data_IF_231790605379
#
_entry.id   IF_231790605379
#
_cell.length_a   1.000
_cell.length_b   1.000
_cell.length_c   1.000
_cell.angle_alpha   90.00
_cell.angle_beta   90.00
_cell.angle_gamma   90.00
#
_symmetry.space_group_name_H-M   'P 1'
#
loop_
_entity.id
_entity.type
_entity.pdbx_description
1 polymer ?
#
# COMPACT_ATOMS: atom_id res chain seq x y z
N UNK A 1 -0.27 7.42 25.07
CA UNK A 1 -0.59 8.11 23.93
C UNK A 1 -2.44 7.57 23.91
N UNK A 2 -3.22 8.78 23.43
CA UNK A 2 -4.62 7.86 22.79
C UNK A 2 -4.05 8.22 21.31
N UNK A 3 -4.36 6.64 20.54
CA UNK A 3 -4.11 6.24 19.14
C UNK A 3 -5.26 6.02 18.55
N UNK A 4 -5.54 6.44 17.33
CA UNK A 4 -7.03 5.70 16.57
C UNK A 4 -6.27 4.92 15.69
N UNK A 5 -6.27 3.90 15.24
CA UNK A 5 -6.44 2.94 14.30
C UNK A 5 -7.31 2.99 12.87
N UNK A 6 -6.77 3.71 11.77
CA UNK A 6 -8.09 3.22 10.46
C UNK A 6 -7.55 2.40 10.05
N UNK A 7 -8.76 1.15 9.75
CA UNK A 7 -8.64 -0.11 9.38
C UNK A 7 -10.00 0.08 7.74
N UNK A 8 -10.04 -0.99 7.13
CA UNK A 8 -11.44 -1.61 6.42
C UNK A 8 -10.95 0.00 5.11
N UNK A 9 -12.23 0.77 4.97
CA UNK A 9 -12.33 1.33 3.91
C UNK A 9 -12.73 0.29 2.82
N UNK A 10 -12.99 0.89 1.06
CA UNK A 10 -13.99 0.65 0.03
C UNK A 10 -12.65 -0.18 -1.11
N UNK A 11 -11.27 -0.33 -0.57
CA UNK A 11 -10.24 -1.22 -1.24
C UNK A 11 -10.66 -2.44 -1.95
N UNK A 12 -10.35 -2.74 -3.13
CA UNK A 12 -10.29 -4.60 -2.73
C UNK A 12 -8.84 -5.42 -1.90
N UNK A 13 -8.65 -4.25 -1.05
CA UNK A 13 -7.45 -4.66 -0.03
C UNK A 13 -8.33 -4.68 1.26
N UNK A 14 -9.55 -4.26 1.60
CA UNK A 14 -10.32 -4.25 2.79
C UNK A 14 -10.04 -5.60 3.94
N UNK A 15 -9.84 -6.21 2.98
CA UNK A 15 -9.80 -7.63 4.50
C UNK A 15 -7.80 -8.01 4.88
N UNK A 16 -7.52 -7.20 4.52
CA UNK A 16 -5.56 -6.75 4.43
C UNK A 16 -6.00 -5.85 5.52
N UNK A 17 -5.98 -4.84 5.13
CA UNK A 17 -6.75 -3.86 6.01
C UNK A 17 -6.79 -3.82 7.00
N UNK A 18 -8.05 -4.57 7.53
CA UNK A 18 -8.66 -5.03 8.61
C UNK A 18 -7.57 -6.01 9.73
N UNK A 19 -7.05 -6.80 9.26
CA UNK A 19 -6.28 -7.90 9.65
C UNK A 19 -5.46 -7.32 9.85
N UNK A 20 -4.62 -6.19 9.66
CA UNK A 20 -3.42 -5.36 10.00
C UNK A 20 -3.40 -4.57 10.87
N UNK A 21 -4.41 -3.29 10.66
CA UNK A 21 -5.30 -2.56 11.49
C UNK A 21 -5.40 -3.53 12.85
N UNK A 22 -6.22 -4.38 12.82
CA UNK A 22 -6.22 -5.17 14.54
C UNK A 22 -4.99 -5.52 15.05
N UNK A 23 -4.16 -6.16 14.47
CA UNK A 23 -2.70 -6.72 14.65
C UNK A 23 -1.97 -5.43 15.36
N UNK A 24 -2.09 -4.32 15.14
CA UNK A 24 -1.17 -3.17 15.40
C UNK A 24 -1.84 -2.61 15.85
N UNK A 25 -3.43 -2.91 16.51
CA UNK A 25 -4.24 -1.91 17.73
C UNK A 25 -3.86 -2.63 19.19
N UNK A 26 -3.59 -4.10 18.58
CA UNK A 26 -3.23 -5.14 19.85
C UNK A 26 -1.20 -5.22 19.96
N UNK A 27 -1.21 -4.96 19.19
CA UNK A 27 0.53 -4.48 19.60
C UNK A 27 0.80 -3.28 20.11
N UNK A 28 -0.23 -2.04 19.83
CA UNK A 28 -0.40 -0.49 20.69
C UNK A 28 -0.85 -0.63 22.10
N UNK A 29 -1.47 -1.33 21.85
CA UNK A 29 -2.25 -1.82 23.24
C UNK A 29 -1.45 -2.44 24.53
N UNK A 30 -0.65 -3.71 23.67
CA UNK A 30 0.22 -4.54 24.28
C UNK A 30 1.62 -2.91 25.17
N UNK A 31 1.48 -1.78 24.43
CA UNK A 31 2.82 -0.98 25.03
C UNK A 31 1.96 -0.08 25.69
N UNK A 32 0.48 -0.31 26.05
CA UNK A 32 0.16 0.58 27.18
C UNK A 32 -0.67 2.11 27.03
N UNK A 33 -0.63 1.54 25.38
CA UNK A 33 -1.93 2.81 25.15
C UNK A 33 -3.02 2.67 24.59
N UNK A 34 -3.97 3.84 25.18
CA UNK A 34 -5.27 3.78 24.64
C UNK A 34 -5.80 3.67 23.37
N UNK A 35 -6.10 2.87 22.74
CA UNK A 35 -6.36 2.45 21.15
C UNK A 35 -7.97 2.01 20.79
N UNK A 36 -8.23 3.36 20.03
CA UNK A 36 -9.69 3.28 19.00
C UNK A 36 -9.44 2.64 17.88
N UNK A 37 -9.61 1.40 17.22
CA UNK A 37 -10.19 0.66 15.90
C UNK A 37 -11.14 0.91 15.59
N UNK A 38 -11.15 1.55 14.54
CA UNK A 38 -12.06 2.02 13.49
C UNK A 38 -12.26 1.46 12.26
N UNK A 39 -13.40 1.37 11.24
CA UNK A 39 -13.31 1.15 10.16
C UNK A 39 -13.68 2.56 9.41
N UNK A 40 -12.72 2.91 8.43
CA UNK A 40 -12.77 4.72 7.97
C UNK A 40 -14.10 4.43 7.05
N UNK A 41 -14.85 3.22 6.43
CA UNK A 41 -15.59 3.83 5.67
C UNK A 41 -17.16 3.29 6.44
N UNK A 42 -17.21 2.67 7.74
CA UNK A 42 -18.00 2.27 8.19
C UNK A 42 -18.55 3.13 9.51
N UNK A 43 -17.38 3.73 10.13
CA UNK A 43 -17.33 4.99 11.18
C UNK A 43 -17.78 4.16 12.62
N UNK A 44 -18.28 5.29 13.69
CA UNK A 44 -18.77 4.65 14.66
C UNK A 44 -20.54 5.40 14.76
N UNK A 45 -21.43 4.76 14.43
CA UNK A 45 -22.56 4.30 13.94
C UNK A 45 -23.58 5.03 15.23
N UNK A 46 -22.90 5.01 16.34
CA UNK A 46 -23.49 5.82 17.64
C UNK A 46 -23.71 6.72 17.44
N UNK A 47 -24.55 7.63 18.36
CA UNK A 47 -24.17 8.85 19.23
C UNK A 47 -23.17 8.84 19.96
N UNK A 48 -22.15 9.59 20.00
CA UNK A 48 -20.86 9.85 20.77
C UNK A 48 -21.20 10.66 21.91
N UNK A 49 -21.79 10.03 23.00
CA UNK A 49 -22.11 10.57 24.36
C UNK A 49 -20.58 10.75 25.00
N UNK A 50 -19.24 10.25 25.14
CA UNK A 50 -18.10 10.38 25.92
C UNK A 50 -17.23 9.91 24.82
N UNK A 51 -16.21 10.39 24.00
CA UNK A 51 -15.26 9.69 23.53
C UNK A 51 -14.10 9.39 24.31
N UNK A 52 -14.25 9.92 25.68
CA UNK A 52 -12.95 9.53 26.00
C UNK A 52 -13.27 8.29 27.02
N UNK A 53 -14.31 7.38 26.91
CA UNK A 53 -14.64 6.35 27.20
C UNK A 53 -14.57 5.24 26.07
N UNK A 54 -14.69 5.57 24.52
CA UNK A 54 -13.95 4.47 23.96
C UNK A 54 -12.31 4.58 23.89
N UNK A 55 -11.60 5.90 24.12
CA UNK A 55 -10.23 5.23 24.45
C UNK A 55 -10.20 4.54 25.34
N UNK A 56 -10.40 4.67 26.90
CA UNK A 56 -10.39 4.10 27.86
C UNK A 56 -11.00 2.64 27.80
N UNK A 57 -12.16 2.10 26.75
CA UNK A 57 -12.67 0.67 26.66
C UNK A 57 -11.59 -0.06 25.99
N UNK A 58 -10.96 0.65 24.74
CA UNK A 58 -10.07 0.22 24.02
C UNK A 58 -11.53 -0.19 22.99
N UNK A 59 -11.84 0.75 22.43
CA UNK A 59 -12.90 0.18 20.87
C UNK A 59 -12.70 -0.30 19.77
N UNK A 60 -13.37 -1.25 19.61
CA UNK A 60 -12.72 -1.77 18.42
C UNK A 60 -13.87 -2.17 17.48
N UNK A 61 -13.90 -1.92 16.13
CA UNK A 61 -15.29 -2.47 15.97
C UNK A 61 -14.80 -4.23 15.36
N UNK A 62 -16.12 -4.42 15.01
CA UNK A 62 -16.05 -5.95 14.47
C UNK A 62 -16.41 -6.22 13.82
N UNK A 63 -15.68 -7.12 12.88
CA UNK A 63 -15.67 -7.70 11.38
C UNK A 63 -15.91 -8.93 11.42
N UNK A 64 -16.61 -9.85 10.86
CA UNK A 64 -16.62 -10.91 10.99
C UNK A 64 -16.02 -11.54 10.38
N UNK A 65 -15.62 -11.40 9.05
CA UNK A 65 -15.33 -11.86 8.06
C UNK A 65 -13.67 -12.00 8.48
N UNK A 66 -13.43 -13.29 7.90
CA UNK A 66 -12.20 -13.92 7.40
C UNK A 66 -11.29 -13.06 6.15
N UNK A 67 -10.14 -13.07 6.07
CA UNK A 67 -9.46 -12.26 4.64
C UNK A 67 -9.84 -13.57 3.45
N UNK A 68 -10.58 -12.81 2.49
CA UNK A 68 -11.15 -13.78 0.94
C UNK A 68 -9.86 -14.09 0.35
N UNK A 69 -10.24 -15.28 -0.17
CA UNK A 69 -9.05 -16.29 -0.62
C UNK A 69 -8.26 -15.85 -1.92
N UNK A 70 -9.93 -14.80 -2.65
CA UNK A 70 -9.65 -14.20 -3.83
C UNK A 70 -10.51 -12.85 -4.27
N UNK A 71 -10.46 -12.09 -5.22
CA UNK A 71 -10.51 -11.22 -5.87
C UNK A 71 -12.21 -11.07 -5.87
N UNK A 72 -13.17 -11.94 -6.36
CA UNK A 72 -14.44 -11.97 -6.25
C UNK A 72 -15.12 -11.74 -4.83
N UNK A 73 -14.86 -12.99 -3.93
CA UNK A 73 -14.92 -12.51 -2.78
C UNK A 73 -14.63 -10.61 -2.01
N UNK A 74 -13.88 -10.42 -2.68
CA UNK A 74 -13.72 -8.97 -1.65
C UNK A 74 -14.06 -8.20 -2.45
N UNK A 75 -14.47 -8.25 -3.86
CA UNK A 75 -15.84 -7.56 -4.21
C UNK A 75 -17.00 -7.46 -3.39
N UNK A 76 -17.50 -8.88 -3.34
CA UNK A 76 -18.77 -9.20 -2.40
C UNK A 76 -18.73 -8.66 -0.82
N UNK A 77 -17.96 -8.69 -0.38
CA UNK A 77 -17.43 -8.29 0.67
C UNK A 77 -17.48 -6.67 0.67
N UNK A 78 -17.40 -5.89 -0.09
CA UNK A 78 -17.37 -4.17 -0.42
C UNK A 78 -18.93 -4.08 -0.90
N UNK A 79 -19.51 -4.43 -1.22
CA UNK A 79 -20.94 -4.54 -1.54
C UNK A 79 -21.59 -4.68 -0.26
N UNK A 80 -21.58 -5.88 0.56
CA UNK A 80 -21.91 -6.27 1.98
C UNK A 80 -21.83 -4.81 3.14
N UNK A 81 -20.53 -4.51 2.83
CA UNK A 81 -19.74 -3.36 3.70
C UNK A 81 -20.80 -2.16 3.18
N UNK A 82 -21.19 -1.78 2.02
CA UNK A 82 -21.96 -1.01 1.69
C UNK A 82 -23.43 -0.64 1.63
N UNK A 83 -24.11 -1.96 1.89
CA UNK A 83 -25.26 -2.42 2.68
C UNK A 83 -25.39 -2.48 4.16
N UNK A 84 -24.51 -3.01 4.64
CA UNK A 84 -24.45 -2.66 6.43
C UNK A 84 -24.87 -1.03 6.79
N UNK A 85 -23.67 -0.35 6.27
CA UNK A 85 -23.94 0.57 6.58
C UNK A 85 -24.65 1.32 6.76
N UNK A 86 -25.39 2.40 8.06
CA UNK A 86 -26.92 2.32 8.23
C UNK A 86 -27.18 3.87 7.59
N UNK A 87 -25.90 5.07 7.21
CA UNK A 87 -26.07 6.29 6.96
C UNK A 87 -26.55 6.50 5.53
N UNK A 88 -25.95 5.19 4.57
CA UNK A 88 -26.69 4.97 3.28
C UNK A 88 -26.17 5.98 2.73
N UNK A 89 -25.02 7.26 2.73
CA UNK A 89 -24.60 7.95 2.09
C UNK A 89 -23.27 7.85 1.10
N UNK A 90 -23.07 8.41 0.12
CA UNK A 90 -21.80 8.61 -0.83
C UNK A 90 -20.35 8.34 0.17
N UNK A 91 -20.44 9.02 1.00
CA UNK A 91 -19.09 9.45 1.93
C UNK A 91 -18.38 8.72 1.93
N UNK A 92 -17.13 8.43 1.45
CA UNK A 92 -15.93 7.33 1.83
C UNK A 92 -15.64 7.53 3.56
N UNK A 93 -15.54 8.59 3.97
CA UNK A 93 -15.58 8.48 5.68
C UNK A 93 -16.95 8.14 6.35
N UNK A 94 -16.44 7.46 7.44
CA UNK A 94 -17.86 6.79 8.11
C UNK A 94 -18.27 8.35 9.39
N UNK A 95 -19.51 8.31 9.38
CA UNK A 95 -19.59 8.82 10.50
C UNK A 95 -18.69 8.79 11.89
N UNK A 96 -18.70 9.84 12.69
CA UNK A 96 -18.14 10.36 13.91
C UNK A 96 -16.46 9.74 13.71
N UNK A 97 -15.56 9.31 12.71
CA UNK A 97 -14.41 9.13 12.30
C UNK A 97 -13.33 10.30 12.60
N UNK A 98 -14.08 11.33 11.70
CA UNK A 98 -12.82 12.36 11.95
C UNK A 98 -12.83 13.38 13.53
N UNK A 99 -14.35 13.31 13.92
CA UNK A 99 -14.50 13.48 15.43
C UNK A 99 -13.82 12.51 16.61
N UNK A 100 -13.85 11.44 15.91
CA UNK A 100 -12.59 10.71 17.13
C UNK A 100 -11.44 10.67 17.14
N UNK A 101 -11.03 11.05 15.61
CA UNK A 101 -9.37 10.96 15.26
C UNK A 101 -9.02 12.49 15.88
N UNK A 102 -9.59 13.88 16.09
CA UNK A 102 -9.48 14.25 16.04
C UNK A 102 -9.39 14.65 18.01
N UNK A 103 -9.74 13.84 18.64
CA UNK A 103 -9.14 13.81 19.92
C UNK A 103 -8.03 12.58 20.88
N UNK A 104 -7.61 12.21 19.07
CA UNK A 104 -5.95 11.49 19.42
C UNK A 104 -5.03 12.24 19.45
N UNK A 105 -3.89 11.72 19.91
CA UNK A 105 -2.28 12.42 19.75
C UNK A 105 -2.29 12.09 18.42
N UNK A 106 -2.67 10.84 17.90
CA UNK A 106 -2.20 10.45 16.80
C UNK A 106 -3.25 9.39 15.26
N UNK A 107 -3.49 9.67 14.97
CA UNK A 107 -4.24 8.48 13.94
C UNK A 107 -3.26 7.71 12.69
N UNK A 108 -3.44 6.16 13.07
CA UNK A 108 -2.69 4.94 12.68
C UNK A 108 -2.99 4.93 11.32
N UNK A 109 -2.44 4.63 10.00
CA UNK A 109 -3.03 4.59 8.96
C UNK A 109 -2.67 2.93 8.78
N UNK A 110 -3.70 2.06 8.58
CA UNK A 110 -3.69 0.67 8.63
C UNK A 110 -4.35 0.05 7.33
N UNK A 111 -4.61 1.45 6.25
CA UNK A 111 -5.50 0.95 4.81
C UNK A 111 -4.42 0.77 4.12
N UNK A 112 -4.67 0.22 2.82
CA UNK A 112 -4.50 -0.43 1.58
C UNK A 112 -5.01 -0.28 0.65
N UNK A 113 -4.41 0.52 -0.61
CA UNK A 113 -5.26 1.02 -1.67
C UNK A 113 -6.14 1.77 -1.78
N UNK A 114 -7.17 2.10 -2.69
CA UNK A 114 -7.61 3.55 -3.02
C UNK A 114 -7.49 4.83 -2.08
N UNK A 115 -9.17 5.15 -1.81
CA UNK A 115 -8.70 6.41 -0.73
C UNK A 115 -8.09 6.61 0.41
N UNK A 116 -7.69 5.26 0.82
CA UNK A 116 -6.87 5.05 1.69
C UNK A 116 -5.50 5.63 1.90
N UNK A 117 -5.05 5.36 0.06
CA UNK A 117 -3.48 5.43 0.49
C UNK A 117 -3.05 6.25 -1.26
N UNK A 118 -4.24 6.78 -1.68
CA UNK A 118 -3.83 7.59 -2.68
C UNK A 118 -4.16 9.31 -2.37
N UNK A 119 -3.92 9.57 -1.22
CA UNK A 119 -3.44 10.96 -0.56
C UNK A 119 -4.89 11.53 -0.07
N UNK A 120 -5.80 10.95 -0.59
CA UNK A 120 -7.54 11.74 -0.71
C UNK A 120 -7.52 11.92 1.48
N UNK A 121 -7.46 10.79 2.22
CA UNK A 121 -7.44 10.55 2.76
C UNK A 121 -6.33 11.65 4.06
N UNK A 122 -5.40 11.51 3.45
CA UNK A 122 -4.06 12.10 3.94
C UNK A 122 -4.51 13.88 3.91
N UNK A 123 -4.89 14.15 2.99
CA UNK A 123 -5.20 15.70 2.54
C UNK A 123 -6.27 15.76 3.44
N UNK A 124 -7.78 15.15 3.72
CA UNK A 124 -8.92 15.55 4.51
C UNK A 124 -8.24 15.55 6.35
N UNK A 125 -7.16 14.38 6.54
CA UNK A 125 -6.92 14.46 7.90
C UNK A 125 -5.76 15.85 8.19
N UNK A 126 -5.18 16.54 6.97
CA UNK A 126 -4.27 18.11 7.02
C UNK A 126 -5.23 18.89 7.55
N UNK A 127 -6.39 18.79 6.48
CA UNK A 127 -7.26 20.30 6.75
C UNK A 127 -8.06 19.93 8.12
N UNK A 128 -7.97 18.71 8.80
CA UNK A 128 -8.84 18.76 10.30
C UNK A 128 -7.79 19.21 11.33
N UNK A 129 -6.54 19.00 10.72
CA UNK A 129 -5.38 19.33 11.40
C UNK A 129 -5.24 17.85 12.31
N UNK A 130 -5.14 16.85 11.93
CA UNK A 130 -4.80 15.68 12.48
C UNK A 130 -3.69 15.51 12.14
N UNK A 131 -2.86 14.47 13.10
CA UNK A 131 -1.77 14.03 12.89
C UNK A 131 -1.78 12.52 12.53
N UNK A 132 -1.54 11.95 11.18
CA UNK A 132 -1.26 10.93 10.79
C UNK A 132 0.04 9.92 10.42
N UNK A 133 0.32 8.58 10.55
CA UNK A 133 1.13 7.83 10.09
C UNK A 133 1.73 7.79 8.71
N UNK A 134 2.63 7.79 8.04
CA UNK A 134 2.87 7.16 6.74
C UNK A 134 2.92 8.63 5.75
N UNK A 135 3.45 8.74 4.65
CA UNK A 135 3.72 9.76 3.74
C UNK A 135 2.40 10.71 3.57
N UNK A 136 2.91 12.34 3.45
CA UNK A 136 1.48 12.83 3.38
C UNK A 136 0.85 12.83 1.69
N UNK A 137 -0.27 13.79 1.50
CA UNK A 137 -1.31 13.77 0.64
C UNK A 137 -0.38 13.77 -0.81
N UNK A 138 0.38 14.73 -1.17
CA UNK A 138 1.01 14.89 -1.95
C UNK A 138 2.36 13.30 -2.92
N UNK A 139 2.95 12.56 -1.92
CA UNK A 139 3.81 11.85 -1.86
C UNK A 139 2.74 10.40 -1.90
N UNK A 140 1.80 10.15 -1.68
CA UNK A 140 0.64 8.89 -1.69
C UNK A 140 0.19 9.04 -2.65
N UNK A 141 -0.52 10.44 -3.34
CA UNK A 141 -0.82 10.36 -4.66
C UNK A 141 -0.08 10.09 -5.74
N UNK A 142 0.83 10.75 -5.57
CA UNK A 142 2.14 10.14 -6.76
C UNK A 142 2.48 9.04 -6.92
N UNK A 143 2.89 8.40 -5.63
CA UNK A 143 3.31 6.77 -5.78
C UNK A 143 1.77 6.37 -5.69
N UNK A 144 0.88 6.55 -5.87
CA UNK A 144 -0.26 5.46 -6.19
C UNK A 144 -0.33 5.85 -7.50
N UNK A 145 -0.36 6.51 -8.11
CA UNK A 145 -0.55 7.23 -9.52
C UNK A 145 1.37 6.54 -9.92
N UNK A 146 0.91 4.91 -10.99
CA UNK A 146 2.02 4.19 -11.71
C UNK A 146 2.60 5.45 -12.62
N UNK A 147 1.74 5.77 -13.46
CA UNK A 147 2.04 6.92 -14.34
C UNK A 147 2.83 8.00 -14.23
N UNK A 148 2.43 8.75 -13.27
CA UNK A 148 2.75 10.01 -12.65
C UNK A 148 4.47 9.43 -11.73
N UNK A 149 4.17 8.35 -11.37
CA UNK A 149 5.63 7.65 -10.78
C UNK A 149 6.17 7.83 -11.86
N UNK A 150 5.95 7.05 -12.60
CA UNK A 150 7.67 7.23 -14.08
C UNK A 150 7.70 8.30 -14.44
N UNK A 151 6.39 8.92 -14.59
CA UNK A 151 7.05 10.55 -14.90
C UNK A 151 8.15 11.42 -14.56
N UNK A 152 8.16 11.05 -12.50
CA UNK A 152 8.60 11.26 -11.93
C UNK A 152 10.43 10.87 -12.20
N UNK A 153 10.25 9.26 -12.06
CA UNK A 153 11.55 8.67 -11.89
C UNK A 153 12.51 8.75 -13.15
N UNK A 154 11.40 9.14 -14.58
CA UNK A 154 12.22 9.77 -15.79
C UNK A 154 12.85 11.02 -15.65
N UNK A 155 12.49 12.10 -15.08
CA UNK A 155 12.60 13.26 -14.88
C UNK A 155 14.07 13.31 -13.76
N UNK A 156 14.19 12.58 -12.58
CA UNK A 156 14.96 11.93 -12.21
C UNK A 156 16.43 11.06 -12.49
N UNK A 157 15.88 10.97 -13.71
CA UNK A 157 16.86 9.81 -13.95
C UNK A 157 17.17 8.36 -13.28
N UNK A 158 15.97 7.80 -12.30
CA UNK A 158 15.71 6.61 -11.62
C UNK A 158 14.99 5.54 -12.64
N UNK A 159 15.84 4.70 -12.87
CA UNK A 159 15.74 3.53 -13.95
C UNK A 159 14.14 2.79 -13.46
N UNK A 160 13.14 3.06 -14.61
CA UNK A 160 12.24 2.44 -14.15
C UNK A 160 11.91 1.40 -16.23
N UNK A 161 11.00 0.40 -16.11
CA UNK A 161 10.48 -0.01 -17.51
C UNK A 161 9.99 0.87 -18.28
N UNK A 162 10.84 0.95 -19.97
CA UNK A 162 9.91 2.05 -20.89
C UNK A 162 8.35 1.31 -20.67
N UNK A 163 7.57 2.97 -20.59
CA UNK A 163 6.47 2.98 -20.48
C UNK A 163 5.49 3.92 -21.16
N UNK A 164 4.38 3.90 -21.16
CA UNK A 164 3.61 4.89 -21.93
C UNK A 164 1.77 4.82 -20.62
N UNK A 165 1.77 6.04 -20.36
CA UNK A 165 0.19 5.94 -19.97
C UNK A 165 -0.84 6.24 -20.57
N UNK A 166 -1.76 5.28 -20.72
CA UNK A 166 -3.15 5.43 -21.52
C UNK A 166 -4.43 6.22 -20.88
N UNK A 167 -5.49 6.78 -21.61
CA UNK A 167 -6.73 7.06 -21.03
C UNK A 167 -7.76 6.72 -21.79
N UNK A 168 -7.46 5.67 -23.06
CA UNK A 168 -8.44 4.95 -23.90
C UNK A 168 -7.84 3.89 -24.61
N UNK A 169 -8.82 3.03 -25.16
CA UNK A 169 -8.37 2.07 -26.10
C UNK A 169 -7.49 2.44 -27.17
N UNK A 170 -8.23 3.58 -27.84
CA UNK A 170 -7.81 3.62 -29.09
C UNK A 170 -6.37 4.41 -29.27
N UNK A 171 -6.19 5.27 -28.12
CA UNK A 171 -4.57 5.96 -27.82
C UNK A 171 -3.71 4.63 -27.57
N UNK A 172 -4.12 3.63 -26.45
CA UNK A 172 -3.09 2.35 -26.34
C UNK A 172 -2.72 1.63 -27.38
N UNK A 173 -3.62 1.27 -28.23
CA UNK A 173 -3.00 0.53 -29.56
C UNK A 173 -2.24 1.15 -29.99
N UNK A 174 -1.88 1.98 -29.73
CA UNK A 174 -0.20 2.51 -30.34
C UNK A 174 0.92 1.46 -30.27
N UNK A 175 1.09 1.24 -29.23
CA UNK A 175 1.96 0.51 -28.57
C UNK A 175 2.12 -1.23 -29.44
N UNK A 176 3.64 -1.33 -29.38
CA UNK A 176 3.95 -2.32 -30.16
C UNK A 176 5.04 -3.00 -29.77
N UNK A 177 5.46 -2.75 -28.62
CA UNK A 177 6.64 -3.44 -28.57
C UNK A 177 6.29 -4.86 -27.22
N UNK A 178 6.38 -5.83 -27.69
CA UNK A 178 6.38 -6.79 -26.90
C UNK A 178 7.50 -8.04 -26.66
N UNK A 179 7.81 -8.40 -25.26
CA UNK A 179 6.56 -8.46 -24.56
C UNK A 179 6.15 -7.69 -23.63
N UNK A 180 4.85 -7.21 -22.98
CA UNK A 180 4.64 -5.92 -22.55
C UNK A 180 4.02 -6.27 -20.97
N UNK A 181 3.83 -5.75 -20.10
CA UNK A 181 2.52 -5.51 -19.27
C UNK A 181 1.73 -4.06 -19.35
N UNK A 182 0.14 -4.36 -19.29
CA UNK A 182 -0.47 -3.84 -19.30
C UNK A 182 -1.33 -3.66 -17.94
N UNK A 183 -1.61 -2.66 -17.35
CA UNK A 183 -2.00 -2.16 -15.91
C UNK A 183 -2.45 -1.36 -15.60
N UNK A 184 -3.92 -1.48 -14.96
CA UNK A 184 -4.76 -0.24 -14.26
C UNK A 184 -3.33 0.40 -13.61
N UNK A 185 -3.66 2.18 -13.81
CA UNK A 185 -2.63 3.02 -13.70
C UNK A 185 -2.77 3.34 -11.42
N UNK A 186 -4.06 2.82 -10.55
CA UNK A 186 -3.60 2.93 -9.24
C UNK A 186 -4.36 2.00 -8.90
N UNK A 187 -4.07 0.95 -9.53
CA UNK A 187 -4.79 -0.65 -8.61
C UNK A 187 -3.52 -0.92 -7.73
N UNK A 188 -3.78 -1.71 -6.75
CA UNK A 188 -2.90 -2.46 -6.39
C UNK A 188 -3.03 -3.83 -6.36
N UNK A 189 -2.56 -4.95 -5.87
CA UNK A 189 -2.40 -6.13 -5.92
C UNK A 189 -2.77 -6.92 -6.44
N UNK A 190 -1.88 -6.10 -7.96
CA UNK A 190 -1.95 -6.67 -9.16
C UNK A 190 -3.49 -7.46 -10.21
N UNK A 191 -4.19 -6.53 -9.38
CA UNK A 191 -5.58 -6.93 -10.12
C UNK A 191 -5.42 -6.23 -11.25
N UNK A 192 -6.12 -6.90 -12.35
CA UNK A 192 -5.95 -6.17 -13.75
C UNK A 192 -5.12 -6.19 -14.33
N UNK A 193 -3.93 -6.57 -14.12
CA UNK A 193 -2.02 -6.41 -14.69
C UNK A 193 -2.18 -8.30 -15.34
N UNK A 194 -1.71 -7.81 -16.82
CA UNK A 194 -1.24 -8.89 -17.90
C UNK A 194 -0.10 -8.24 -18.43
N UNK A 195 0.55 -9.52 -18.29
CA UNK A 195 1.65 -9.97 -19.11
C UNK A 195 1.34 -10.76 -21.03
N UNK A 196 1.55 -9.68 -21.60
CA UNK A 196 1.29 -9.71 -23.16
C UNK A 196 2.52 -10.00 -23.99
N UNK A 197 2.36 -11.19 -24.68
CA UNK A 197 3.30 -11.29 -25.72
C UNK A 197 2.83 -11.40 -26.87
N UNK A 198 1.86 -10.72 -27.32
CA UNK A 198 1.61 -10.17 -28.66
C UNK A 198 0.84 -9.48 -28.96
N UNK A 199 0.03 -8.73 -30.21
CA UNK A 199 -0.43 -7.77 -30.18
C UNK A 199 -2.72 -8.42 -30.22
N UNK A 200 -2.98 -9.86 -30.24
CA UNK A 200 -4.19 -9.96 -30.20
C UNK A 200 -4.51 -10.44 -28.51
N UNK A 201 -3.11 -10.82 -27.70
CA UNK A 201 -3.31 -10.64 -26.20
C UNK A 201 -3.59 -9.47 -25.64
N UNK A 202 -2.92 -8.67 -26.15
CA UNK A 202 -2.62 -6.90 -26.05
C UNK A 202 -4.12 -6.05 -26.03
N UNK A 203 -4.76 -6.49 -27.10
CA UNK A 203 -6.28 -6.01 -27.10
C UNK A 203 -7.16 -6.44 -26.15
N UNK A 204 -6.96 -7.74 -25.58
CA UNK A 204 -7.93 -8.51 -24.38
C UNK A 204 -7.41 -7.54 -23.46
N UNK A 205 -5.84 -7.42 -22.91
CA UNK A 205 -5.70 -6.70 -21.78
C UNK A 205 -5.77 -5.25 -21.46
N UNK A 206 -5.80 -4.39 -22.72
CA UNK A 206 -6.36 -3.25 -22.32
C UNK A 206 -7.55 -2.56 -22.19
N UNK A 207 -8.09 -3.82 -22.91
CA UNK A 207 -9.51 -3.56 -22.33
C UNK A 207 -10.45 -4.06 -20.98
N UNK A 208 -9.41 -5.56 -20.78
CA UNK A 208 -9.59 -5.98 -19.49
C UNK A 208 -9.19 -4.56 -18.19
N UNK A 209 -7.69 -4.16 -18.52
CA UNK A 209 -7.32 -3.46 -17.08
C UNK A 209 -8.52 -1.98 -17.41
N UNK A 210 -9.16 -1.59 -18.58
CA UNK A 210 -10.13 -0.43 -18.57
C UNK A 210 -11.50 -0.55 -18.18
N UNK A 211 -11.43 -1.95 -17.51
CA UNK A 211 -12.68 -1.78 -16.74
C UNK A 211 -12.47 -1.64 -15.33
N UNK A 212 -11.34 -1.80 -14.95
CA UNK A 212 -11.14 -1.30 -13.55
C UNK A 212 -10.88 0.68 -13.22
N UNK A 213 -9.82 0.78 -14.35
CA UNK A 213 -9.51 2.01 -14.27
C UNK A 213 -9.77 3.24 -15.61
N UNK A 214 -9.87 4.47 -16.06
CA UNK A 214 -10.41 5.18 -17.23
C UNK A 214 -8.54 5.38 -17.35
N UNK A 215 -7.49 5.50 -16.67
CA UNK A 215 -6.15 5.15 -17.51
C UNK A 215 -5.40 3.85 -17.32
N UNK A 216 -4.68 3.68 -17.73
CA UNK A 216 -3.84 2.31 -17.80
C UNK A 216 -2.08 2.74 -18.10
N UNK A 217 -1.47 1.81 -17.55
CA UNK A 217 0.01 2.30 -17.70
C UNK A 217 0.21 1.08 -18.61
N UNK A 218 1.31 0.85 -20.16
CA UNK A 218 1.76 -0.14 -20.55
C UNK A 218 3.10 0.02 -20.53
N UNK A 219 4.08 -1.22 -20.43
CA UNK A 219 5.06 -1.03 -20.12
C UNK A 219 6.05 -2.19 -20.48
N UNK A 220 7.22 -2.37 -20.65
CA UNK A 220 8.08 -3.17 -21.29
C UNK A 220 8.05 -4.43 -20.42
N UNK A 221 8.15 -5.28 -20.63
CA UNK A 221 8.18 -6.73 -20.04
C UNK A 221 9.55 -6.65 -19.33
N UNK A 222 10.07 -6.37 -18.42
CA UNK A 222 11.14 -6.92 -17.94
C UNK A 222 11.77 -8.23 -17.14
N UNK A 223 12.67 -9.28 -17.32
CA UNK A 223 12.93 -10.48 -16.87
C UNK A 223 14.25 -10.07 -15.92
N UNK A 224 13.94 -10.45 -14.47
CA UNK A 224 14.76 -10.11 -13.30
C UNK A 224 14.27 -11.19 -12.39
N UNK A 225 14.91 -10.79 -11.32
CA UNK A 225 14.93 -11.44 -9.92
C UNK A 225 14.02 -9.98 -9.32
N UNK A 226 13.05 -10.58 -8.63
CA UNK A 226 12.00 -9.01 -8.13
C UNK A 226 12.88 -8.71 -6.47
N UNK A 227 12.95 -7.44 -6.18
CA UNK A 227 13.00 -7.18 -4.75
C UNK A 227 12.04 -5.98 -4.15
N UNK A 228 12.52 -6.30 -2.99
CA UNK A 228 11.68 -5.21 -2.07
C UNK A 228 12.79 -4.65 -1.43
N UNK A 229 12.29 -2.86 -0.92
CA UNK A 229 13.49 -2.42 -0.46
C UNK A 229 12.49 -1.40 0.80
N UNK A 230 12.45 -2.02 2.05
CA UNK A 230 11.77 -0.58 2.88
C UNK A 230 12.50 -0.08 3.10
N UNK A 231 11.75 1.22 3.45
CA UNK A 231 12.33 2.74 4.28
C UNK A 231 11.68 2.78 5.47
N UNK A 232 12.29 3.12 6.32
CA UNK A 232 11.94 4.27 7.82
C UNK A 232 12.62 5.33 7.87
N UNK A 233 12.02 6.23 7.92
CA UNK A 233 12.70 7.48 8.49
C UNK A 233 13.96 7.97 7.45
N UNK A 234 13.74 7.50 5.85
CA UNK A 234 14.39 7.72 4.97
C UNK A 234 15.62 6.91 4.68
N UNK A 235 15.66 5.92 5.95
CA UNK A 235 16.68 5.02 5.91
C UNK A 235 16.36 3.77 5.66
N UNK A 236 16.85 3.50 4.54
CA UNK A 236 16.93 1.69 3.65
C UNK A 236 17.37 0.78 4.72
N UNK A 237 16.22 -0.27 4.87
CA UNK A 237 16.67 -1.52 4.95
C UNK A 237 16.89 -2.68 4.16
N UNK A 238 17.44 -3.98 4.74
CA UNK A 238 17.88 -5.08 4.21
C UNK A 238 17.22 -5.33 2.73
N UNK A 239 17.57 -5.35 1.48
CA UNK A 239 17.22 -5.84 0.35
C UNK A 239 15.92 -7.28 0.96
N UNK A 240 15.14 -7.27 0.71
CA UNK A 240 13.95 -9.06 0.28
C UNK A 240 14.04 -9.02 -1.02
N UNK A 241 14.58 -10.38 -1.15
CA UNK A 241 14.07 -10.73 -2.25
C UNK A 241 12.78 -11.67 -2.42
N UNK A 242 11.90 -11.47 -3.47
CA UNK A 242 10.83 -12.15 -3.47
C UNK A 242 10.38 -13.02 -4.99
N UNK A 243 10.25 -14.08 -4.41
CA UNK A 243 10.44 -15.68 -5.99
C UNK A 243 9.33 -16.24 -5.75
N UNK A 244 8.31 -15.73 -6.51
CA UNK A 244 6.91 -16.66 -6.72
C UNK A 244 7.11 -18.11 -7.35
N UNK A 245 6.72 -18.98 -6.59
CA UNK A 245 6.62 -19.99 -7.56
C UNK A 245 6.12 -20.63 -8.70
N UNK A 246 4.88 -19.49 -8.79
CA UNK A 246 4.06 -19.24 -10.18
C UNK A 246 5.09 -18.45 -11.54
N UNK A 247 5.82 -18.11 -10.98
CA UNK A 247 6.41 -16.92 -11.75
C UNK A 247 6.12 -15.57 -11.61
N UNK A 248 5.09 -14.89 -11.63
CA UNK A 248 4.64 -13.62 -11.12
C UNK A 248 4.50 -13.42 -10.24
N UNK A 249 4.54 -12.09 -9.68
CA UNK A 249 3.86 -11.76 -7.94
C UNK A 249 2.38 -11.37 -8.47
N UNK A 250 1.75 -12.14 -8.52
CA UNK A 250 0.31 -11.77 -8.66
C UNK A 250 -0.52 -12.07 -7.19
N UNK A 251 -1.74 -12.17 -7.29
CA UNK A 251 -2.53 -12.03 -6.09
C UNK A 251 -2.34 -13.35 -5.37
N UNK A 252 -2.52 -14.12 -6.59
CA UNK A 252 -2.18 -15.49 -5.54
C UNK A 252 -0.81 -15.45 -4.69
N UNK A 253 0.31 -15.51 -5.68
CA UNK A 253 1.07 -15.39 -5.15
C UNK A 253 1.59 -14.55 -3.90
N UNK A 254 0.99 -13.28 -3.70
CA UNK A 254 1.00 -11.84 -2.47
C UNK A 254 0.61 -12.78 -1.37
N UNK A 255 -0.44 -13.45 -1.45
CA UNK A 255 -2.06 -13.81 -0.35
C UNK A 255 -1.72 -15.02 0.15
N UNK A 256 -1.45 -16.11 -0.97
CA UNK A 256 -1.63 -17.74 -0.81
C UNK A 256 -0.31 -18.23 0.11
N UNK A 257 -0.30 -18.71 1.59
CA UNK A 257 0.78 -19.46 2.24
C UNK A 257 1.59 -20.38 1.44
N UNK A 258 3.27 -20.17 1.08
CA UNK A 258 3.95 -20.96 0.33
C UNK A 258 3.98 -20.50 -0.81
N UNK A 259 3.37 -19.88 -1.35
CA UNK A 259 3.44 -19.33 -2.77
C UNK A 259 4.33 -18.75 -3.80
N UNK A 260 5.07 -18.09 -2.48
CA UNK A 260 6.12 -16.98 -2.86
C UNK A 260 7.45 -17.57 -1.68
N UNK A 261 8.28 -17.43 -2.12
CA UNK A 261 9.90 -17.78 -1.29
C UNK A 261 10.09 -16.39 -1.14
N UNK A 262 10.62 -15.91 -0.10
CA UNK A 262 10.66 -14.34 0.79
C UNK A 262 12.43 -14.85 1.70
N UNK A 263 13.05 -14.20 1.03
CA UNK A 263 14.46 -14.14 1.39
C UNK A 263 14.77 -12.74 1.79
N UNK A 264 15.07 -12.74 2.92
CA UNK A 264 15.70 -11.43 4.39
C UNK A 264 16.29 -11.34 5.21
N UNK A 265 17.64 -10.97 5.05
CA UNK A 265 18.09 -10.31 3.61
C UNK A 265 18.57 -11.29 2.46
N UNK A 266 18.00 -10.77 1.28
CA UNK A 266 18.25 -11.32 0.00
C UNK A 266 19.71 -11.97 -0.07
N UNK A 267 20.26 -12.65 -0.73
CA UNK A 267 21.17 -13.08 -1.40
C UNK A 267 21.90 -13.05 -2.45
N UNK A 268 22.23 -11.45 -2.17
CA UNK A 268 23.02 -10.74 -3.06
C UNK A 268 24.47 -10.48 -2.49
N UNK A 269 25.24 -10.11 -3.55
CA UNK A 269 26.29 -8.98 -3.19
C UNK A 269 26.43 -8.02 -2.89
N UNK A 270 27.30 -7.22 -1.91
CA UNK A 270 27.26 -6.04 -1.12
C UNK A 270 27.30 -4.40 -2.65
N UNK A 271 27.87 -4.77 -3.29
CA UNK A 271 27.16 -3.53 -4.50
C UNK A 271 25.78 -3.66 -5.32
N UNK A 272 25.48 -4.79 -5.40
CA UNK A 272 23.92 -4.87 -5.39
C UNK A 272 23.21 -4.72 -4.36
N UNK A 273 22.97 -4.75 -2.99
CA UNK A 273 22.46 -4.74 -1.79
C UNK A 273 22.63 -3.23 -2.05
N UNK A 274 23.92 -2.51 -2.00
CA UNK A 274 24.20 -0.54 -1.82
C UNK A 274 23.02 0.13 -2.97
N UNK A 275 23.62 -0.82 -4.26
CA UNK A 275 22.56 -0.36 -5.27
C UNK A 275 21.15 -0.21 -5.45
N UNK A 276 20.66 -1.46 -4.66
CA UNK A 276 19.12 -1.15 -4.22
C UNK A 276 18.53 -0.63 -3.38
N UNK A 277 19.25 -0.39 -1.41
CA UNK A 277 19.28 1.02 -1.43
C UNK A 277 19.44 2.29 -1.99
N UNK A 278 20.40 2.42 -2.51
CA UNK A 278 20.34 3.63 -2.66
C UNK A 278 19.36 4.28 -3.56
N UNK A 279 18.70 3.11 -5.17
CA UNK A 279 18.20 3.61 -5.65
C UNK A 279 16.50 3.47 -5.00
N UNK A 280 16.26 3.32 -3.97
CA UNK A 280 15.30 2.88 -3.32
C UNK A 280 14.80 4.55 -2.19
N UNK A 281 15.98 5.09 -1.64
CA UNK A 281 16.56 6.15 -1.53
C UNK A 281 16.01 7.20 -2.11
N UNK A 282 16.70 7.41 -3.23
CA UNK A 282 16.54 8.42 -4.29
C UNK A 282 15.19 8.27 -4.89
N UNK A 283 14.54 6.94 -4.84
CA UNK A 283 12.83 6.89 -5.21
C UNK A 283 12.07 7.38 -3.85
N UNK A 284 12.20 7.11 -3.20
CA UNK A 284 11.44 8.35 -1.76
C UNK A 284 11.59 9.09 -1.58
N UNK A 285 12.55 10.09 -1.75
CA UNK A 285 13.08 11.51 -1.75
C UNK A 285 12.63 12.44 -2.74
N UNK A 286 12.54 11.26 -4.40
CA UNK A 286 11.93 11.70 -5.49
C UNK A 286 9.90 12.41 -5.55
N UNK A 287 9.17 10.89 -4.77
CA UNK A 287 8.22 10.85 -4.53
C UNK A 287 7.52 11.63 -3.52
N UNK A 288 8.42 12.80 -2.53
CA UNK A 288 8.46 13.17 -1.44
C UNK A 288 7.81 11.83 -0.36
N UNK A 289 8.31 10.89 -0.20
CA UNK A 289 7.52 9.99 1.27
C UNK A 289 8.15 10.28 2.07
N UNK A 290 7.65 10.00 2.85
CA UNK A 290 7.68 10.23 4.68
C UNK A 290 7.55 9.54 5.41
N UNK A 291 7.78 9.22 6.56
CA UNK A 291 7.64 8.26 7.68
C UNK A 291 8.00 6.85 7.07
N UNK A 292 7.63 6.44 6.33
CA UNK A 292 8.37 5.17 5.99
C UNK A 292 7.02 4.67 4.81
N UNK A 293 8.19 4.10 3.60
CA UNK A 293 7.35 3.04 2.40
C UNK A 293 8.00 2.08 2.44
N UNK A 294 7.48 1.80 0.99
CA UNK A 294 8.22 0.52 0.61
C UNK A 294 8.20 0.41 -1.16
N UNK A 295 9.72 -0.33 -1.80
CA UNK A 295 10.00 0.33 -3.29
C UNK A 295 10.44 -0.78 -3.42
N UNK A 296 9.64 -1.39 -4.46
CA UNK A 296 9.38 -2.55 -5.35
C UNK A 296 10.72 -2.50 -6.71
N UNK A 297 11.34 -3.29 -6.94
CA UNK A 297 12.38 -3.36 -7.82
C UNK A 297 12.84 -5.05 -8.64
N UNK A 298 13.11 -4.45 -9.72
CA UNK A 298 13.81 -5.64 -10.88
C UNK A 298 14.92 -5.64 -10.78
N UNK A 299 15.46 -6.81 -10.47
CA UNK A 299 17.28 -6.94 -11.11
C UNK A 299 17.55 -7.80 -12.47
N UNK A 300 17.57 -6.70 -13.73
CA UNK A 300 18.14 -8.03 -14.30
C UNK A 300 19.08 -8.92 -14.63
N UNK A 301 19.63 -9.66 -15.36
CA UNK A 301 20.28 -10.44 -15.72
C UNK A 301 22.08 -9.56 -15.81
N UNK A 302 21.73 -7.97 -16.49
CA UNK A 302 23.49 -7.09 -16.98
C UNK A 302 23.54 -6.34 -15.70
N UNK A 303 22.48 -7.08 -13.97
CA UNK A 303 23.02 -5.85 -13.12
C UNK A 303 22.07 -4.48 -13.45
N UNK A 304 20.99 -4.43 -14.06
CA UNK A 304 20.49 -2.75 -13.83
C UNK A 304 18.88 -2.96 -12.71
N UNK A 305 18.66 -2.04 -12.26
CA UNK A 305 18.05 -1.99 -11.26
C UNK A 305 16.71 -1.80 -11.75
N UNK A 306 15.60 -1.91 -11.96
CA UNK A 306 14.28 -0.91 -12.90
C UNK A 306 13.12 -0.70 -10.98
N UNK A 307 12.85 0.34 -11.08
CA UNK A 307 12.07 0.53 -9.60
C UNK A 307 10.69 0.64 -10.84
N UNK A 308 10.00 -0.55 -10.35
CA UNK A 308 8.00 -0.40 -10.35
C UNK A 308 6.91 0.04 -9.76
N UNK A 309 7.67 0.04 -8.53
CA UNK A 309 6.03 1.38 -7.67
C UNK A 309 6.89 1.41 -6.30
N UNK A 310 6.12 2.26 -5.42
CA UNK A 310 6.34 2.76 -4.35
C UNK A 310 4.82 2.32 -3.52
N UNK A 311 4.94 1.80 -2.57
CA UNK A 311 3.98 1.82 -1.61
C UNK A 311 3.98 2.07 -0.43
N UNK A 312 3.12 3.82 -0.05
CA UNK A 312 3.32 4.34 0.96
C UNK A 312 2.47 4.15 2.30
N UNK A 313 1.54 2.78 2.33
CA UNK A 313 1.19 1.44 3.62
C UNK A 313 1.26 0.70 3.41
N UNK A 314 2.80 0.59 3.20
CA UNK A 314 2.66 -1.33 3.49
C UNK A 314 2.05 -2.07 4.18
N UNK A 315 2.25 -3.54 3.85
CA UNK A 315 1.18 -4.54 4.95
C UNK A 315 2.03 -4.26 6.30
N UNK A 316 1.35 -4.83 7.02
CA UNK A 316 1.90 -4.48 8.46
C UNK A 316 1.94 -5.92 9.35
N UNK A 317 1.33 -7.16 8.63
CA UNK A 317 1.06 -8.79 9.37
C UNK A 317 2.81 -9.09 9.42
N UNK A 318 2.87 -9.86 10.69
CA UNK A 318 4.28 -10.59 10.76
C UNK A 318 4.94 -11.23 9.35
N UNK A 319 3.78 -11.79 8.13
CA UNK A 319 4.49 -11.52 6.84
C UNK A 319 4.60 -10.93 6.02
N UNK A 320 4.49 -9.84 6.11
CA UNK A 320 4.74 -9.16 5.55
C UNK A 320 5.76 -8.05 5.00
N UNK A 321 6.57 -7.74 3.74
CA UNK A 321 7.89 -7.88 3.90
C UNK A 321 8.21 -6.50 4.57
N UNK A 322 8.02 -5.26 4.98
CA UNK A 322 8.66 -4.65 5.74
C UNK A 322 8.91 -4.97 7.15
N UNK A 323 7.86 -5.65 8.00
CA UNK A 323 7.96 -6.18 9.31
C UNK A 323 9.23 -7.25 8.76
N UNK A 324 9.16 -7.83 7.93
CA UNK A 324 10.28 -9.02 7.71
C UNK A 324 11.99 -8.07 7.57
N UNK A 325 11.98 -7.08 7.09
CA UNK A 325 13.28 -6.34 6.93
C UNK A 325 13.28 -5.81 8.28
N UNK A 326 12.66 -4.97 8.70
CA UNK A 326 13.12 -4.23 10.40
C UNK A 326 13.49 -5.64 11.29
N UNK A 327 12.60 -6.81 11.39
CA UNK A 327 13.54 -7.77 12.05
C UNK A 327 14.99 -8.35 11.53
N UNK A 328 15.64 -7.99 10.75
CA UNK A 328 16.68 -7.73 10.19
C UNK A 328 17.29 -6.93 11.34
N UNK A 329 17.08 -6.04 10.90
CA UNK A 329 17.68 -4.45 11.61
C UNK A 329 17.64 -4.50 12.94
N UNK A 330 17.00 -5.65 13.73
CA UNK A 330 16.58 -6.03 15.27
C UNK A 330 15.37 -5.09 15.54
N UNK A 331 14.37 -4.48 14.62
CA UNK A 331 13.37 -3.61 14.96
C UNK A 331 12.14 -4.70 14.65
N UNK A 332 11.34 -5.18 16.26
CA UNK A 332 10.48 -6.00 16.40
C UNK A 332 9.11 -5.10 15.48
N UNK A 333 7.92 -6.35 15.04
CA UNK A 333 6.92 -5.51 14.66
C UNK A 333 6.17 -4.79 15.77
N UNK A 334 6.25 -5.10 16.66
CA UNK A 334 5.80 -4.14 17.91
C UNK A 334 6.21 -2.64 18.25
N UNK A 335 7.72 -2.90 18.31
CA UNK A 335 8.32 -1.61 17.94
C UNK A 335 8.43 -0.47 16.83
N UNK A 336 8.22 -1.63 16.26
CA UNK A 336 8.10 -0.99 14.48
C UNK A 336 6.90 0.69 14.83
N UNK A 337 5.72 -0.81 14.96
CA UNK A 337 4.59 -0.05 15.07
C UNK A 337 4.20 1.64 15.83
N UNK A 338 5.09 0.91 17.08
CA UNK A 338 5.89 2.15 18.27
C UNK A 338 6.31 3.52 18.40
N UNK A 339 7.44 3.15 16.97
CA UNK A 339 8.38 4.03 16.38
C UNK A 339 7.52 4.62 15.54
N UNK A 340 6.64 4.50 14.51
CA UNK A 340 5.61 4.93 13.32
C UNK A 340 4.79 6.23 14.33
N UNK A 341 4.53 5.76 15.49
CA UNK A 341 3.36 6.50 15.99
C UNK A 341 4.06 7.61 17.00
N UNK A 342 5.34 7.46 16.58
CA UNK A 342 6.32 9.02 17.90
C UNK A 342 7.04 9.35 16.49
N UNK A 343 7.45 9.05 14.90
CA UNK A 343 8.04 9.86 13.81
C UNK A 343 7.55 11.44 13.78
N UNK A 344 5.78 11.43 14.17
CA UNK A 344 5.25 12.64 13.60
C UNK A 344 5.73 13.66 14.64
N UNK A 345 6.73 13.46 15.72
CA UNK A 345 6.82 14.50 16.78
C UNK A 345 8.02 15.11 16.54
N UNK A 346 9.11 14.53 15.21
CA UNK A 346 10.11 14.98 15.13
C UNK A 346 10.18 16.01 13.68
N UNK A 347 9.27 16.55 13.23
CA UNK A 347 8.65 17.29 12.26
C UNK A 347 8.34 19.14 12.65
N UNK A 348 8.07 18.99 14.08
CA UNK A 348 7.33 20.48 14.33
C UNK A 348 8.58 21.30 15.19
#
# INVERSE_FOLDING_TARGET
MRIVVLAGGLSTEREVSISSGTLVAEALRSKGHEVVLLDVFMGYEENICDIDALFKQNYSFTDGNSIGDDVENTITNIKEAKEKRLDKTSRYIGRNVIEICAEADITFLALHGGEGENGQLQATLDLFGIKYTGSGYLGSALAMNKGLTKSVFMQKNINTPSGELYKNEKDALAWNMFPCIVKPCSGGSSVGVSKVENADQYKKAVKEALKYEDEIVVEQFVTGREFSVGLIGGKALPPIEIAPKSGMYDYAAKYQAGATVETCPADIDEETDKKLRDAATEAYEALHLESYARIDFLLDKGGFTYCLEANTLPGMTPTSLLPQEAAVEGISSVSYTHLRAHETDSYL
#
